data_IF_036092034721
#
_entry.id   IF_036092034721
#
_cell.length_a   1.000
_cell.length_b   1.000
_cell.length_c   1.000
_cell.angle_alpha   90.00
_cell.angle_beta   90.00
_cell.angle_gamma   90.00
#
_symmetry.space_group_name_H-M   'P 1'
#
loop_
_entity.id
_entity.type
_entity.pdbx_description
1 polymer ?
#
# COMPACT_ATOMS: atom_id res chain seq x y z
N UNK A 1 -15.31 -8.06 0.31
CA UNK A 1 -13.93 -7.53 0.10
C UNK A 1 -14.25 -6.17 0.94
N UNK A 2 -12.86 -5.54 1.57
CA UNK A 2 -12.58 -4.79 1.95
C UNK A 2 -12.44 -3.37 1.02
N UNK A 3 -13.80 -2.76 1.06
CA UNK A 3 -14.64 -1.26 0.12
C UNK A 3 -13.48 -1.20 -0.58
N UNK A 4 -13.55 -0.98 -2.18
CA UNK A 4 -12.97 -0.74 -3.45
C UNK A 4 -12.60 0.74 -4.01
N UNK A 5 -13.44 1.56 -3.37
CA UNK A 5 -13.70 2.50 -3.56
C UNK A 5 -13.05 3.52 -2.51
N UNK A 6 -12.07 4.65 -2.28
CA UNK A 6 -11.92 5.53 -1.62
C UNK A 6 -10.34 5.47 -0.65
N UNK A 7 -9.95 6.58 0.04
CA UNK A 7 -8.99 6.40 0.91
C UNK A 7 -9.32 6.22 2.41
N UNK A 8 -8.74 5.14 3.01
CA UNK A 8 -8.89 5.06 4.48
C UNK A 8 -7.06 5.79 4.64
N UNK A 9 -7.20 6.31 6.09
CA UNK A 9 -6.04 6.73 6.70
C UNK A 9 -6.50 5.79 8.06
N UNK A 10 -4.93 5.85 8.75
CA UNK A 10 -5.29 4.84 9.65
C UNK A 10 -4.16 5.81 10.38
N UNK A 11 -4.10 6.49 11.55
CA UNK A 11 -3.29 6.98 12.36
C UNK A 11 -3.54 7.52 13.76
N UNK A 12 -2.42 7.35 14.60
CA UNK A 12 -2.02 7.01 15.65
C UNK A 12 -0.68 6.92 16.12
N UNK A 13 -0.30 7.70 17.52
CA UNK A 13 1.21 7.55 17.69
C UNK A 13 1.88 6.64 17.60
N UNK A 14 3.39 7.31 17.91
CA UNK A 14 4.18 5.93 17.68
C UNK A 14 3.63 5.00 18.91
N UNK A 15 4.30 3.40 18.44
CA UNK A 15 3.75 2.16 19.50
C UNK A 15 2.53 1.92 19.40
N UNK A 16 1.54 2.25 18.91
CA UNK A 16 0.19 2.15 19.24
C UNK A 16 -0.12 0.76 18.19
N UNK A 17 0.53 0.50 17.59
CA UNK A 17 0.55 -1.06 16.82
C UNK A 17 -0.12 -0.69 15.54
N UNK A 18 -0.16 0.37 15.11
CA UNK A 18 -0.66 0.56 13.79
C UNK A 18 -0.65 -0.25 12.45
N UNK A 19 0.74 -0.79 12.87
CA UNK A 19 1.30 -1.73 11.62
C UNK A 19 0.88 -3.29 11.97
N UNK A 20 0.75 -3.29 13.40
CA UNK A 20 -0.30 -4.51 13.44
C UNK A 20 -1.25 -4.56 13.01
N UNK A 21 -2.15 -3.59 13.20
CA UNK A 21 -3.93 -3.48 12.56
C UNK A 21 -3.50 -3.53 11.32
N UNK A 22 -2.75 -3.06 10.32
CA UNK A 22 -2.39 -3.17 8.52
C UNK A 22 -2.10 -4.23 7.96
N UNK A 23 -1.40 -5.40 9.45
CA UNK A 23 -0.95 -6.59 8.76
C UNK A 23 -2.34 -7.43 8.84
N UNK A 24 -3.20 -6.95 9.63
CA UNK A 24 -4.36 -7.59 9.74
C UNK A 24 -5.41 -7.69 8.66
N UNK A 25 -5.31 -6.25 8.32
CA UNK A 25 -5.82 -5.95 7.40
C UNK A 25 -5.61 -6.74 6.11
N UNK A 26 -4.22 -6.42 5.87
CA UNK A 26 -3.60 -7.46 4.76
C UNK A 26 -3.94 -9.09 4.50
N UNK A 27 -3.86 -9.71 5.66
CA UNK A 27 -4.73 -11.06 5.86
C UNK A 27 -5.38 -11.34 5.52
N UNK A 28 -7.11 -10.09 5.65
CA UNK A 28 -8.01 -10.67 5.45
C UNK A 28 -8.49 -10.47 4.16
N UNK A 29 -7.05 -9.32 3.59
CA UNK A 29 -7.65 -8.85 1.79
C UNK A 29 -7.52 -10.29 1.26
N UNK A 30 -5.76 -10.28 1.74
CA UNK A 30 -5.65 -11.48 1.02
C UNK A 30 -6.72 -13.23 1.29
N UNK A 31 -6.64 -13.59 1.79
CA UNK A 31 -7.88 -14.49 2.73
C UNK A 31 -9.05 -14.76 1.81
N UNK A 32 -9.40 -13.75 1.41
CA UNK A 32 -10.78 -13.45 0.24
C UNK A 32 -9.96 -12.84 -1.18
N UNK A 33 -8.78 -13.39 -1.47
CA UNK A 33 -8.84 -13.16 -3.08
C UNK A 33 -8.53 -11.82 -3.24
N UNK A 34 -8.70 -11.16 -1.96
CA UNK A 34 -8.09 -9.16 -3.06
C UNK A 34 -6.26 -9.53 -2.73
N UNK A 35 -5.96 -8.84 -4.38
CA UNK A 35 -4.60 -8.47 -3.84
C UNK A 35 -4.22 -7.50 -3.22
N UNK A 36 -3.09 -7.50 -3.09
CA UNK A 36 -2.72 -6.55 -2.09
C UNK A 36 -1.11 -5.93 -1.94
N UNK A 37 -0.86 -4.72 -2.26
CA UNK A 37 0.43 -3.95 -2.97
C UNK A 37 0.62 -3.15 -1.56
N UNK A 38 2.19 -3.64 -1.34
CA UNK A 38 2.29 -3.07 -0.29
C UNK A 38 3.32 -1.95 -0.29
N UNK A 39 3.21 -0.83 0.34
CA UNK A 39 4.09 0.19 -0.40
C UNK A 39 5.01 1.15 1.22
N UNK A 40 5.90 1.60 0.52
CA UNK A 40 6.60 2.28 2.21
C UNK A 40 7.51 2.91 1.46
N UNK A 41 8.16 4.43 2.41
CA UNK A 41 8.88 5.77 1.85
C UNK A 41 10.57 5.00 1.54
N UNK A 42 10.74 3.83 2.60
CA UNK A 42 12.22 3.47 2.83
C UNK A 42 12.09 1.90 2.74
N UNK A 43 13.69 1.55 2.33
CA UNK A 43 14.07 0.45 1.94
C UNK A 43 13.61 -0.75 3.15
N UNK A 44 13.84 0.21 4.71
CA UNK A 44 13.62 -0.48 5.65
C UNK A 44 12.31 -0.93 5.72
N UNK A 45 10.99 -0.10 5.61
CA UNK A 45 9.69 -0.05 5.82
C UNK A 45 9.21 -1.24 4.86
N UNK A 46 10.03 -1.52 3.39
CA UNK A 46 9.97 -2.33 2.88
C UNK A 46 10.17 -3.78 3.31
N UNK A 47 11.02 -3.92 3.75
CA UNK A 47 11.78 -5.42 4.26
C UNK A 47 10.65 -5.85 5.68
N UNK A 48 10.22 -4.86 6.28
CA UNK A 48 9.55 -4.96 7.40
C UNK A 48 7.89 -5.77 6.89
N UNK A 49 7.73 -4.47 5.98
CA UNK A 49 6.21 -4.98 5.55
C UNK A 49 6.55 -6.78 4.78
N UNK A 50 7.45 -6.86 3.91
CA UNK A 50 7.90 -8.75 3.73
C UNK A 50 8.16 -9.36 4.62
N UNK A 51 8.52 -8.89 5.46
CA UNK A 51 9.00 -9.99 6.83
C UNK A 51 7.43 -10.04 7.81
N UNK A 52 6.76 -9.02 7.38
CA UNK A 52 4.77 -9.53 8.14
C UNK A 52 4.24 -9.99 7.27
N UNK A 53 4.89 -10.61 6.09
CA UNK A 53 4.36 -11.44 5.13
C UNK A 53 3.38 -10.63 3.92
N UNK A 54 3.62 -9.33 3.63
CA UNK A 54 3.40 -9.23 2.04
C UNK A 54 4.21 -9.17 1.12
N UNK A 55 3.46 -9.80 -0.04
CA UNK A 55 4.68 -10.79 -1.11
C UNK A 55 4.90 -10.05 -2.47
N UNK A 56 3.92 -9.04 -2.65
CA UNK A 56 3.97 -7.68 -3.32
C UNK A 56 4.61 -6.17 -2.77
N UNK A 57 5.42 -6.30 -2.46
CA UNK A 57 6.00 -4.91 -1.59
C UNK A 57 7.26 -4.12 -2.05
N UNK A 58 6.42 -2.84 -1.84
CA UNK A 58 7.95 -1.44 -3.31
C UNK A 58 8.37 -0.23 -2.16
N UNK A 59 9.19 0.32 -2.70
CA UNK A 59 9.09 1.57 -2.23
C UNK A 59 8.07 2.53 -2.82
N UNK A 60 7.52 3.68 -2.51
CA UNK A 60 6.75 4.45 -2.87
C UNK A 60 7.48 4.66 -4.48
N UNK A 61 8.70 5.53 -4.52
CA UNK A 61 9.46 5.35 -5.42
C UNK A 61 9.38 4.62 -7.01
N UNK A 62 9.76 3.68 -5.86
CA UNK A 62 9.94 2.39 -6.70
C UNK A 62 8.64 1.69 -7.49
N UNK A 63 7.54 1.70 -6.71
CA UNK A 63 5.96 1.69 -7.48
C UNK A 63 6.08 2.30 -8.59
N UNK A 64 6.45 3.83 -8.24
CA UNK A 64 5.81 4.90 -9.53
C UNK A 64 6.84 5.07 -10.51
N UNK A 65 7.95 4.90 -10.46
CA UNK A 65 8.68 4.36 -11.58
C UNK A 65 8.84 2.87 -12.49
N UNK A 66 8.24 1.60 -11.70
CA UNK A 66 8.10 0.56 -12.23
C UNK A 66 6.46 0.08 -12.75
N UNK A 67 5.91 1.79 -12.96
CA UNK A 67 3.89 1.45 -12.13
C UNK A 67 3.56 0.51 -13.44
N UNK A 68 3.86 0.51 -15.18
CA UNK A 68 3.87 0.21 -16.31
C UNK A 68 3.80 -1.35 -16.20
N UNK A 69 4.64 -2.24 -15.61
CA UNK A 69 4.86 -3.83 -15.18
C UNK A 69 4.31 -4.05 -14.20
N UNK A 70 3.31 -3.47 -13.04
CA UNK A 70 2.80 -3.75 -12.01
C UNK A 70 1.67 -4.14 -12.03
N UNK A 71 0.93 -5.04 -12.50
CA UNK A 71 -0.67 -5.29 -12.48
C UNK A 71 -1.72 -4.86 -10.92
N UNK A 72 -2.05 -3.95 -11.67
CA UNK A 72 -3.04 -3.17 -10.18
C UNK A 72 -4.72 -3.39 -10.00
N UNK A 73 -4.88 -4.20 -11.23
CA UNK A 73 -6.57 -4.21 -10.95
C UNK A 73 -6.81 -4.57 -9.93
N UNK A 74 -7.74 -4.30 -9.23
CA UNK A 74 -8.78 -4.95 -7.94
C UNK A 74 -7.57 -4.73 -7.11
N UNK A 75 -6.96 -3.98 -6.39
CA UNK A 75 -5.89 -4.37 -5.84
C UNK A 75 -5.81 -3.27 -4.64
N UNK A 76 -5.97 -3.57 -3.83
CA UNK A 76 -5.66 -3.14 -2.36
C UNK A 76 -4.32 -2.31 -2.27
N UNK A 77 -3.89 -1.20 -2.52
CA UNK A 77 -2.61 -0.36 -2.01
C UNK A 77 -2.53 0.03 -0.70
N UNK A 78 -1.60 -0.61 0.54
CA UNK A 78 -1.45 -0.14 1.29
C UNK A 78 0.12 0.29 1.35
N UNK A 79 -0.38 2.01 2.20
CA UNK A 79 1.05 2.36 2.48
C UNK A 79 1.51 2.51 4.12
N UNK A 80 2.21 2.11 4.21
CA UNK A 80 3.11 2.01 5.67
C UNK A 80 4.20 3.64 5.81
N UNK A 81 4.08 3.31 6.99
CA UNK A 81 4.78 5.12 7.11
C UNK A 81 4.05 5.89 6.35
N UNK A 82 3.35 6.48 5.86
CA UNK A 82 2.48 7.19 5.12
C UNK A 82 2.74 8.81 4.99
N UNK A 83 3.17 8.97 6.58
CA UNK A 83 3.16 10.43 7.00
C UNK A 83 4.65 10.81 6.51
N UNK A 84 5.65 9.64 5.91
CA UNK A 84 7.16 10.07 5.48
C UNK A 84 7.29 10.14 3.73
N UNK A 85 5.79 9.91 3.51
CA UNK A 85 5.64 10.15 1.91
C UNK A 85 4.99 11.81 1.83
N UNK A 86 6.07 12.39 0.54
CA UNK A 86 6.01 13.79 0.54
C UNK A 86 4.72 13.74 -0.72
N UNK A 87 3.94 15.00 -0.79
CA UNK A 87 2.85 15.73 -1.64
C UNK A 87 2.86 15.37 -2.95
N UNK A 88 4.03 15.18 -3.75
CA UNK A 88 3.87 15.33 -5.21
C UNK A 88 4.32 14.01 -5.16
N UNK A 89 4.88 12.81 -4.60
CA UNK A 89 4.72 11.52 -4.61
C UNK A 89 3.68 10.94 -4.31
N UNK A 90 2.72 11.60 -3.22
CA UNK A 90 0.71 11.31 -3.13
C UNK A 90 0.32 11.50 -4.46
N UNK A 91 0.35 12.73 -4.92
CA UNK A 91 -0.10 13.08 -5.74
C UNK A 91 0.09 12.07 -7.47
N UNK A 92 0.82 12.16 -7.52
CA UNK A 92 1.41 10.96 -8.41
C UNK A 92 0.96 9.42 -8.21
N UNK A 93 1.02 9.11 -7.08
CA UNK A 93 0.17 8.09 -6.78
C UNK A 93 -1.21 7.23 -7.15
N UNK A 94 -1.97 8.97 -6.88
CA UNK A 94 -2.94 8.83 -6.66
C UNK A 94 -3.92 8.98 -7.84
N UNK A 95 -2.99 9.46 -9.09
CA UNK A 95 -3.52 9.69 -10.44
C UNK A 95 -2.93 8.07 -11.10
N UNK A 96 -1.76 7.73 -10.88
CA UNK A 96 -2.11 6.49 -10.91
C UNK A 96 -2.55 5.21 -10.59
N UNK A 97 -3.23 5.27 -9.77
CA UNK A 97 -4.08 4.38 -8.72
C UNK A 97 -5.57 4.95 -9.67
N UNK A 98 -5.53 6.00 -9.68
CA UNK A 98 -7.15 6.27 -10.29
C UNK A 98 -7.31 6.00 -11.80
N UNK A 99 -6.11 5.88 -12.65
CA UNK A 99 -6.03 5.67 -14.23
C UNK A 99 -6.26 3.97 -14.48
N UNK A 100 -5.68 2.73 -12.90
CA UNK A 100 -6.21 1.38 -13.19
C UNK A 100 -7.65 1.15 -12.81
N UNK A 101 -8.28 2.06 -12.04
CA UNK A 101 -9.48 2.00 -12.01
C UNK A 101 -10.56 2.07 -13.24
N UNK A 102 -10.32 2.67 -14.31
CA UNK A 102 -11.15 3.17 -15.17
C UNK A 102 -10.95 1.97 -16.57
N UNK A 103 -9.79 1.20 -16.51
CA UNK A 103 -9.70 0.21 -17.31
C UNK A 103 -9.97 -1.05 -17.14
#
# INVERSE_FOLDING_TARGET
MLSTSGVRVLRGRAGTGKSYVLIKAHKLATNRGQKVIGLAPTHKAVSELRSKGYTEVYTVKGFLYNRKKIFMQDSLIVVDEAGMVGTKAYAELFRVVRNNIVN
#
